data_IF_905499184971
#
_entry.id   IF_905499184971
#
_cell.length_a   1.000
_cell.length_b   1.000
_cell.length_c   1.000
_cell.angle_alpha   90.00
_cell.angle_beta   90.00
_cell.angle_gamma   90.00
#
_symmetry.space_group_name_H-M   'P 1'
#
loop_
_entity.id
_entity.type
_entity.pdbx_description
1 polymer ?
#
# COMPACT_ATOMS: atom_id res chain seq x y z
N UNK A 1 -7.60 -4.56 36.14
CA UNK A 1 -6.75 -4.00 34.46
C UNK A 1 -5.82 -4.07 34.66
N UNK A 2 -4.63 -4.67 34.16
CA UNK A 2 -3.53 -3.92 33.77
C UNK A 2 -3.31 -3.73 32.15
N UNK A 3 -2.71 -2.39 31.90
CA UNK A 3 -2.27 -2.12 30.62
C UNK A 3 -0.92 -3.12 29.81
N UNK A 4 -1.61 -3.33 29.09
CA UNK A 4 -0.32 -3.75 28.23
C UNK A 4 0.43 -3.15 27.07
N UNK A 5 1.28 -2.11 28.01
CA UNK A 5 1.91 -1.32 27.02
C UNK A 5 2.70 -1.12 25.46
N UNK A 6 3.37 -3.02 25.50
CA UNK A 6 3.99 -3.95 24.57
C UNK A 6 2.74 -3.56 23.43
N UNK A 7 1.46 -4.54 24.21
CA UNK A 7 0.40 -4.45 23.15
C UNK A 7 0.15 -3.45 22.18
N UNK A 8 0.42 -1.94 23.11
CA UNK A 8 0.36 -0.96 22.31
C UNK A 8 1.56 -0.45 21.16
N UNK A 9 2.23 -0.42 21.65
CA UNK A 9 3.67 -0.21 20.92
C UNK A 9 3.67 -1.15 19.79
N UNK A 10 3.03 -2.41 19.63
CA UNK A 10 3.14 -3.26 18.55
C UNK A 10 2.18 -2.62 17.79
N UNK A 11 0.40 -2.54 18.26
CA UNK A 11 -0.69 -1.63 16.87
C UNK A 11 0.00 -0.46 16.25
N UNK A 12 0.72 0.33 17.49
CA UNK A 12 1.05 1.20 17.01
C UNK A 12 2.36 1.54 16.00
N UNK A 13 3.14 0.77 15.87
CA UNK A 13 4.58 -0.06 15.06
C UNK A 13 3.48 -0.22 14.08
N UNK A 14 3.17 -0.90 13.48
CA UNK A 14 2.79 -2.14 12.89
C UNK A 14 1.71 -1.56 12.03
N UNK A 15 0.79 -0.46 12.08
CA UNK A 15 -0.22 0.40 11.82
C UNK A 15 0.66 2.28 11.03
N UNK A 16 2.01 2.29 11.70
CA UNK A 16 2.82 2.96 11.31
C UNK A 16 3.71 2.69 9.66
N UNK A 17 4.17 1.30 9.89
CA UNK A 17 4.73 0.99 9.06
C UNK A 17 3.83 0.54 7.71
N UNK A 18 2.83 -0.09 8.15
CA UNK A 18 1.89 -0.03 7.16
C UNK A 18 1.38 0.89 6.44
N UNK A 19 1.35 1.82 7.18
CA UNK A 19 1.00 3.39 6.32
C UNK A 19 2.28 3.87 5.44
N UNK A 20 3.66 3.38 5.95
CA UNK A 20 4.50 4.40 5.39
C UNK A 20 4.65 3.47 4.07
N UNK A 21 4.44 2.07 4.15
CA UNK A 21 4.93 0.89 3.11
C UNK A 21 3.29 1.51 1.88
N UNK A 22 2.42 1.77 2.12
CA UNK A 22 1.43 1.79 1.56
C UNK A 22 1.39 3.40 0.74
N UNK A 23 1.51 4.34 1.56
CA UNK A 23 2.06 5.57 0.95
C UNK A 23 3.53 6.15 -0.23
N UNK A 24 4.11 4.62 0.50
CA UNK A 24 5.43 4.98 -0.47
C UNK A 24 5.28 4.65 -2.16
N UNK A 25 4.23 2.87 -1.74
CA UNK A 25 4.13 2.16 -3.00
C UNK A 25 3.01 3.27 -3.59
N UNK A 26 2.23 4.28 -3.45
CA UNK A 26 1.04 4.91 -4.06
C UNK A 26 1.98 5.93 -5.01
N UNK A 27 2.89 6.38 -4.06
CA UNK A 27 3.49 7.93 -4.76
C UNK A 27 4.67 7.30 -5.87
N UNK A 28 5.46 6.11 -5.43
CA UNK A 28 6.22 5.72 -6.36
C UNK A 28 4.92 4.98 -7.74
N UNK A 29 4.11 4.74 -7.59
CA UNK A 29 3.12 4.83 -8.87
C UNK A 29 2.89 5.70 -9.74
N UNK A 30 2.39 6.51 -8.94
CA UNK A 30 2.11 7.93 -9.38
C UNK A 30 3.36 8.68 -10.26
N UNK A 31 4.53 8.86 -9.20
CA UNK A 31 5.93 9.12 -10.00
C UNK A 31 6.63 8.59 -11.35
N UNK A 32 6.10 7.38 -11.45
CA UNK A 32 5.79 6.61 -12.91
C UNK A 32 5.23 6.74 -13.63
N UNK A 33 3.92 7.21 -13.53
CA UNK A 33 3.08 7.24 -14.26
C UNK A 33 3.70 8.92 -14.67
N UNK A 34 3.44 9.42 -14.29
CA UNK A 34 4.48 10.85 -14.63
C UNK A 34 5.37 11.06 -15.44
N UNK A 35 6.47 10.18 -14.74
CA UNK A 35 8.04 10.07 -15.80
C UNK A 35 7.27 9.26 -16.90
N UNK A 36 6.46 8.55 -16.80
CA UNK A 36 5.87 7.48 -18.47
C UNK A 36 4.74 9.03 -18.93
N UNK A 37 5.01 10.03 -18.95
CA UNK A 37 4.32 10.57 -19.71
C UNK A 37 4.60 12.08 -20.55
N UNK A 38 6.13 11.76 -20.17
CA UNK A 38 6.71 12.76 -20.57
C UNK A 38 8.21 12.29 -21.30
N UNK A 39 8.05 11.55 -22.15
CA UNK A 39 9.80 10.46 -22.12
C UNK A 39 9.77 9.27 -23.35
N UNK A 40 10.76 9.75 -23.65
CA UNK A 40 10.83 8.46 -25.17
C UNK A 40 10.78 6.68 -24.65
N UNK A 41 10.67 6.32 -23.16
CA UNK A 41 10.30 5.12 -22.49
C UNK A 41 8.91 4.98 -21.87
N UNK A 42 8.35 6.52 -22.16
CA UNK A 42 6.64 5.98 -21.90
C UNK A 42 5.85 4.61 -21.60
N UNK A 43 5.78 3.78 -22.47
CA UNK A 43 5.08 2.78 -22.69
C UNK A 43 5.29 1.58 -21.68
N UNK A 44 6.57 1.70 -21.03
CA UNK A 44 7.41 0.78 -20.04
C UNK A 44 6.99 1.39 -18.70
N UNK A 45 7.31 2.93 -18.54
CA UNK A 45 7.21 3.42 -16.95
C UNK A 45 5.29 3.46 -16.83
N UNK A 46 4.81 3.70 -17.80
CA UNK A 46 3.32 3.60 -17.39
C UNK A 46 2.79 2.60 -17.26
N UNK A 47 3.28 1.30 -17.59
CA UNK A 47 3.05 -0.05 -17.39
C UNK A 47 3.61 -0.25 -16.17
N UNK A 48 4.34 0.27 -15.48
CA UNK A 48 5.18 -0.06 -14.35
C UNK A 48 4.63 1.01 -13.25
N UNK A 49 4.14 1.98 -13.75
CA UNK A 49 3.39 2.85 -12.62
C UNK A 49 2.12 1.86 -12.40
N UNK A 50 1.22 1.53 -13.59
CA UNK A 50 -0.04 1.08 -13.13
C UNK A 50 -0.14 -0.60 -12.30
N UNK A 51 1.58 -1.05 -12.73
CA UNK A 51 0.90 -2.41 -12.09
C UNK A 51 1.68 -2.43 -10.82
N UNK A 52 2.65 -1.03 -10.00
CA UNK A 52 2.76 -0.53 -8.41
C UNK A 52 1.34 -0.43 -8.29
N UNK A 53 0.76 0.51 -8.78
CA UNK A 53 -0.82 1.35 -8.43
C UNK A 53 -1.71 -0.01 -8.02
N UNK A 54 -1.75 -0.73 -9.03
CA UNK A 54 -2.51 -2.59 -8.75
C UNK A 54 -2.44 -2.92 -7.92
N UNK A 55 -0.54 -3.47 -6.90
CA UNK A 55 -0.12 -3.81 -5.92
C UNK A 55 -0.93 -3.33 -4.76
N UNK A 56 -0.60 -1.75 -4.93
CA UNK A 56 -1.27 -1.01 -3.47
C UNK A 56 -2.69 -1.51 -3.42
N UNK A 57 -3.45 -1.53 -4.61
CA UNK A 57 -4.93 -1.54 -4.66
C UNK A 57 -5.31 -3.00 -3.94
N UNK A 58 -3.96 -4.40 -4.58
CA UNK A 58 -4.33 -5.34 -4.04
C UNK A 58 -4.24 -5.36 -2.71
N UNK A 59 -3.69 -4.91 -1.91
CA UNK A 59 -2.78 -4.75 -0.81
C UNK A 59 -3.98 -4.09 0.36
N UNK A 60 -4.67 -2.88 -0.24
CA UNK A 60 -5.98 -2.82 0.62
C UNK A 60 -7.03 -3.71 0.31
N UNK A 61 -7.18 -4.14 -0.54
CA UNK A 61 -8.31 -5.13 -0.66
C UNK A 61 -7.92 -6.18 0.12
N UNK A 62 -6.72 -6.64 0.11
CA UNK A 62 -6.49 -7.94 0.92
C UNK A 62 -6.85 -7.55 2.17
N UNK A 63 -6.18 -6.04 2.71
CA UNK A 63 -6.51 -5.55 4.44
C UNK A 63 -7.80 -5.50 4.94
N UNK A 64 -8.51 -5.16 3.62
CA UNK A 64 -10.01 -5.65 4.02
C UNK A 64 -10.82 -6.69 4.01
N UNK A 65 -10.53 -7.66 3.11
CA UNK A 65 -10.62 -8.86 3.36
C UNK A 65 -10.45 -9.77 4.46
N UNK A 66 -9.03 -9.05 5.36
CA UNK A 66 -8.73 -9.66 6.68
C UNK A 66 -9.33 -9.20 7.32
N UNK A 67 -10.07 -7.97 7.64
CA UNK A 67 -10.78 -6.62 8.49
C UNK A 67 -12.22 -7.24 8.67
N UNK A 68 -12.69 -7.85 7.65
CA UNK A 68 -13.95 -7.83 7.56
C UNK A 68 -14.61 -9.35 7.59
N UNK A 69 -15.28 -9.72 8.80
CA UNK A 69 -14.80 -11.32 9.34
C UNK A 69 -16.14 -12.01 7.73
N UNK A 70 -17.10 -10.97 7.63
CA UNK A 70 -18.37 -11.62 6.75
C UNK A 70 -16.98 -11.98 5.15
N UNK A 71 -16.02 -11.80 4.82
CA UNK A 71 -15.60 -12.10 3.55
C UNK A 71 -14.94 -13.10 3.36
N UNK A 72 -14.05 -13.68 4.86
CA UNK A 72 -13.44 -15.41 5.02
C UNK A 72 -13.85 -15.65 6.12
N UNK A 73 -13.56 -16.81 5.93
CA UNK A 73 -14.67 -17.65 7.06
C UNK A 73 -13.66 -18.72 7.49
#
# INVERSE_FOLDING_TARGET
MHIDFAALGLVAGVTLLACVALVTLVSLGARLLDAGANGSIAPARRAGGYAVLGLAGLLILFGLYLVIPAFHS
#
